data_IF_968685620045
#
_entry.id   IF_968685620045
#
_cell.length_a   1.000
_cell.length_b   1.000
_cell.length_c   1.000
_cell.angle_alpha   90.00
_cell.angle_beta   90.00
_cell.angle_gamma   90.00
#
_symmetry.space_group_name_H-M   'P 1'
#
loop_
_entity.id
_entity.type
_entity.pdbx_description
1 polymer ?
#
# COMPACT_ATOMS: atom_id res chain seq x y z
N UNK A 1 11.25 19.40 -5.12
CA UNK A 1 12.10 19.48 -4.01
C UNK A 1 13.26 20.35 -4.68
N UNK A 2 13.99 21.38 -4.21
CA UNK A 2 15.39 21.76 -4.10
C UNK A 2 16.56 20.30 -3.93
N UNK A 3 17.47 20.46 -4.52
CA UNK A 3 18.72 19.74 -3.61
C UNK A 3 18.86 19.88 -2.24
N UNK A 4 19.04 21.00 -1.46
CA UNK A 4 19.14 21.39 -0.57
C UNK A 4 17.68 20.10 0.71
N UNK A 5 16.43 20.52 0.06
CA UNK A 5 16.22 19.87 0.23
C UNK A 5 15.87 18.18 0.73
N UNK A 6 16.27 17.69 -0.50
CA UNK A 6 16.14 16.39 -1.15
C UNK A 6 17.47 15.96 0.26
N UNK A 7 18.44 16.57 0.07
CA UNK A 7 19.63 16.55 1.11
C UNK A 7 19.25 16.05 2.67
N UNK A 8 18.33 17.19 3.23
CA UNK A 8 17.47 17.16 4.35
C UNK A 8 16.46 16.00 4.59
N UNK A 9 15.65 15.53 3.44
CA UNK A 9 14.77 14.64 3.48
C UNK A 9 15.55 13.09 3.68
N UNK A 10 17.08 12.82 2.83
CA UNK A 10 17.72 11.98 2.66
C UNK A 10 18.26 11.96 4.46
N UNK A 11 18.87 12.63 5.00
CA UNK A 11 19.25 13.13 6.66
C UNK A 11 18.67 12.25 7.20
N UNK A 12 17.14 12.63 6.84
CA UNK A 12 16.20 12.38 7.91
C UNK A 12 15.59 11.16 8.18
N UNK A 13 15.85 10.72 6.77
CA UNK A 13 15.22 9.07 7.13
C UNK A 13 15.83 8.03 7.68
N UNK A 14 15.08 7.07 8.14
CA UNK A 14 15.50 6.02 9.09
C UNK A 14 16.85 5.07 8.20
N UNK A 15 17.53 4.98 9.18
CA UNK A 15 18.42 3.65 8.40
C UNK A 15 17.76 2.34 7.60
N UNK A 16 16.97 1.47 8.10
CA UNK A 16 16.36 1.03 7.06
C UNK A 16 15.53 1.40 5.73
N UNK A 17 15.27 3.13 5.80
CA UNK A 17 14.70 3.58 4.27
C UNK A 17 15.84 3.78 3.92
N UNK A 18 16.87 4.35 4.04
CA UNK A 18 18.22 3.92 3.83
C UNK A 18 19.24 3.33 2.67
N UNK A 19 18.59 1.94 3.38
CA UNK A 19 19.16 0.62 3.15
C UNK A 19 18.10 0.44 1.82
N UNK A 20 17.02 0.76 2.42
CA UNK A 20 16.46 0.40 1.28
C UNK A 20 15.94 0.53 -0.32
N UNK A 21 16.38 2.07 0.00
CA UNK A 21 15.92 2.98 -1.33
C UNK A 21 17.58 3.13 -2.32
N UNK A 22 18.45 2.78 -1.31
CA UNK A 22 19.96 2.05 -1.64
C UNK A 22 20.26 0.87 -3.04
N UNK A 23 19.30 0.48 -2.35
CA UNK A 23 19.30 -1.56 -2.83
C UNK A 23 18.37 -1.53 -4.15
N UNK A 24 17.48 -1.33 -3.37
CA UNK A 24 16.14 -1.43 -4.93
C UNK A 24 15.76 -0.39 -5.76
N UNK A 25 16.02 0.48 -5.47
CA UNK A 25 15.89 1.86 -6.48
C UNK A 25 16.89 2.47 -6.69
N UNK A 26 18.42 2.89 -5.96
CA UNK A 26 19.60 3.40 -6.92
C UNK A 26 21.01 2.63 -7.30
N UNK A 27 20.47 0.86 -6.53
CA UNK A 27 21.47 -0.08 -7.00
C UNK A 27 22.75 0.38 -6.26
N UNK A 28 22.88 0.94 -5.37
CA UNK A 28 24.01 1.06 -4.78
C UNK A 28 24.48 0.59 -3.71
N UNK A 29 23.27 -0.75 -3.42
CA UNK A 29 23.90 -2.02 -2.68
C UNK A 29 22.99 -1.65 -1.25
N UNK A 30 23.68 -2.54 -0.24
CA UNK A 30 22.48 -2.21 0.86
C UNK A 30 23.83 -1.45 1.79
N UNK A 31 23.73 -0.27 1.72
CA UNK A 31 24.34 0.88 2.54
C UNK A 31 23.22 1.97 2.89
N UNK A 32 23.93 2.70 3.87
CA UNK A 32 23.11 4.19 4.59
C UNK A 32 23.68 5.05 4.06
N UNK A 33 25.03 5.05 3.35
CA UNK A 33 25.43 6.49 2.77
C UNK A 33 24.66 6.95 1.97
N UNK A 34 24.72 8.48 1.96
CA UNK A 34 24.14 9.32 0.68
C UNK A 34 24.53 8.88 -0.21
N UNK A 35 23.25 8.83 -2.19
CA UNK A 35 23.67 8.63 -2.45
C UNK A 35 24.02 9.55 -3.27
N UNK A 36 24.58 10.10 -4.73
CA UNK A 36 25.27 10.85 -5.14
C UNK A 36 24.23 11.75 -5.61
N UNK A 37 24.38 13.14 -5.80
CA UNK A 37 23.15 14.24 -6.16
C UNK A 37 22.70 14.14 -7.13
N UNK A 38 23.49 13.80 -8.62
CA UNK A 38 22.53 12.77 -9.56
C UNK A 38 21.25 12.04 -9.03
N UNK A 39 21.82 10.66 -8.55
CA UNK A 39 20.46 9.76 -8.19
C UNK A 39 19.73 10.47 -7.22
N UNK A 40 20.13 11.26 -6.13
CA UNK A 40 18.97 11.90 -4.97
C UNK A 40 17.98 12.92 -5.79
N UNK A 41 18.68 13.36 -7.22
CA UNK A 41 17.52 14.34 -7.96
C UNK A 41 16.65 13.23 -8.71
N UNK A 42 17.01 12.16 -9.14
CA UNK A 42 15.73 11.46 -9.78
C UNK A 42 14.81 10.63 -9.01
N UNK A 43 15.25 10.63 -7.61
CA UNK A 43 14.42 10.06 -6.98
C UNK A 43 12.89 10.38 -6.84
N UNK A 44 12.39 11.60 -6.43
CA UNK A 44 11.22 11.81 -6.29
C UNK A 44 10.09 11.86 -7.98
N UNK A 45 11.31 11.33 -9.05
CA UNK A 45 10.95 10.78 -10.40
C UNK A 45 10.03 9.89 -10.57
N UNK A 46 9.96 9.08 -9.33
CA UNK A 46 10.46 7.63 -8.82
C UNK A 46 8.75 6.72 -9.30
N UNK A 47 8.04 6.39 -10.06
CA UNK A 47 6.75 6.34 -10.31
C UNK A 47 6.43 4.71 -9.33
N UNK A 48 7.66 3.73 -9.69
CA UNK A 48 7.38 2.10 -9.02
C UNK A 48 8.41 2.27 -8.32
N UNK A 49 7.88 1.62 -7.18
CA UNK A 49 8.67 0.91 -6.37
C UNK A 49 8.16 -0.30 -5.81
N UNK A 50 9.62 -0.92 -5.35
CA UNK A 50 9.47 -2.42 -5.20
C UNK A 50 9.99 -2.53 -3.85
N UNK A 51 9.26 -3.23 -2.55
CA UNK A 51 10.21 -3.74 -1.51
C UNK A 51 9.85 -4.70 -0.99
N UNK A 52 9.91 -6.11 -1.37
CA UNK A 52 9.65 -7.23 -0.81
C UNK A 52 10.05 -7.82 0.73
N UNK A 53 9.85 -7.88 1.46
CA UNK A 53 10.87 -8.11 2.49
C UNK A 53 10.94 -9.60 2.74
N UNK A 54 11.81 -10.17 3.87
CA UNK A 54 12.84 -11.36 3.75
C UNK A 54 11.70 -12.79 3.84
N UNK A 55 10.65 -12.37 4.00
CA UNK A 55 10.13 -13.97 4.46
C UNK A 55 9.16 -14.11 3.08
N UNK A 56 9.26 -12.96 2.15
CA UNK A 56 8.50 -12.78 0.82
C UNK A 56 9.05 -14.02 -0.42
N UNK A 57 8.14 -14.04 -1.06
CA UNK A 57 8.67 -14.77 -2.51
C UNK A 57 9.32 -14.11 -3.16
N UNK A 58 10.84 -14.74 -4.13
CA UNK A 58 11.89 -13.56 -4.12
C UNK A 58 12.12 -12.13 -3.68
N UNK A 59 12.68 -12.43 -2.65
CA UNK A 59 13.03 -10.93 -1.68
C UNK A 59 14.04 -9.85 -2.46
N UNK A 60 13.50 -9.03 -2.00
CA UNK A 60 15.05 -7.76 -2.37
C UNK A 60 15.34 -6.86 -1.40
N UNK A 61 15.37 -7.34 -0.65
CA UNK A 61 15.41 -6.67 0.94
C UNK A 61 15.82 -8.14 1.71
N UNK A 62 16.57 -8.01 2.37
CA UNK A 62 17.17 -8.66 3.81
C UNK A 62 16.92 -8.46 5.16
N UNK A 63 15.83 -7.54 5.24
CA UNK A 63 15.17 -6.57 6.64
C UNK A 63 13.70 -6.65 6.23
N UNK A 64 13.43 -5.98 7.41
CA UNK A 64 11.87 -5.83 7.54
C UNK A 64 12.02 -4.42 7.48
N UNK A 65 10.71 -3.85 7.02
CA UNK A 65 10.57 -2.18 7.14
C UNK A 65 9.26 -2.43 8.25
N UNK A 66 9.41 -1.44 8.84
CA UNK A 66 8.75 -1.01 9.90
C UNK A 66 7.43 0.33 10.16
N UNK A 67 7.49 0.94 8.95
CA UNK A 67 6.83 1.82 8.89
C UNK A 67 6.88 2.43 7.13
N UNK A 68 6.14 3.41 6.94
CA UNK A 68 6.02 3.66 5.70
C UNK A 68 6.50 5.33 5.76
N UNK A 69 7.46 5.73 6.73
CA UNK A 69 7.78 7.68 6.57
C UNK A 69 8.92 7.90 5.33
N UNK A 70 9.90 6.97 4.55
CA UNK A 70 10.79 6.86 3.50
C UNK A 70 9.68 7.48 2.65
N UNK A 71 8.79 7.21 2.56
CA UNK A 71 7.74 7.56 1.01
C UNK A 71 7.24 8.29 1.32
N UNK A 72 6.68 9.40 2.07
CA UNK A 72 5.18 10.42 2.19
C UNK A 72 5.93 11.68 1.29
N UNK A 73 7.29 11.79 0.81
CA UNK A 73 6.91 13.26 -0.13
C UNK A 73 7.19 12.75 -1.73
N UNK A 74 6.93 11.50 -1.94
CA UNK A 74 6.99 10.29 -3.06
C UNK A 74 6.07 10.36 -4.29
N UNK A 75 5.54 11.96 -3.74
CA UNK A 75 4.16 12.13 -4.31
C UNK A 75 3.85 11.85 -5.95
N UNK A 76 4.93 11.38 -7.08
CA UNK A 76 4.53 10.80 -7.82
C UNK A 76 4.52 8.89 -8.38
N UNK A 77 4.56 8.60 -6.97
CA UNK A 77 4.28 7.02 -7.03
C UNK A 77 2.75 6.71 -7.55
N UNK A 78 2.98 5.67 -8.61
CA UNK A 78 1.53 5.02 -8.98
C UNK A 78 1.71 3.70 -8.88
N UNK A 79 2.74 2.84 -8.53
CA UNK A 79 2.36 1.74 -8.17
C UNK A 79 3.67 1.43 -6.67
N UNK A 80 2.82 0.84 -5.96
CA UNK A 80 4.13 0.53 -4.68
C UNK A 80 4.30 -0.71 -4.24
N UNK A 81 4.64 -1.82 -4.39
CA UNK A 81 4.62 -2.99 -3.90
C UNK A 81 5.35 -3.10 -2.45
N UNK A 82 4.89 -3.25 -1.26
CA UNK A 82 5.74 -2.97 0.15
C UNK A 82 4.93 -4.50 0.86
N UNK A 83 5.26 -5.88 0.58
CA UNK A 83 4.45 -6.79 1.22
C UNK A 83 6.00 -7.31 1.51
N UNK A 84 5.52 -8.05 2.71
CA UNK A 84 5.80 -9.38 4.02
C UNK A 84 6.93 -8.78 4.77
N UNK A 85 6.98 -7.55 5.24
CA UNK A 85 7.14 -6.33 6.05
C UNK A 85 5.89 -6.36 7.74
N UNK A 86 6.69 -5.65 8.42
CA UNK A 86 6.14 -5.14 10.03
C UNK A 86 5.53 -4.03 9.87
N UNK A 87 4.81 -3.51 8.41
CA UNK A 87 4.23 -1.85 8.80
C UNK A 87 2.48 -2.25 9.39
N UNK A 88 2.55 -0.88 10.30
CA UNK A 88 1.24 -1.11 10.84
C UNK A 88 0.35 -0.06 10.43
N UNK A 89 0.63 1.14 9.66
CA UNK A 89 0.25 2.60 9.42
C UNK A 89 0.45 2.92 8.03
N UNK A 90 -0.76 2.82 7.34
CA UNK A 90 -0.84 3.81 5.90
C UNK A 90 -0.91 5.47 5.73
N UNK A 91 -0.77 5.74 7.09
CA UNK A 91 -0.95 7.30 7.24
C UNK A 91 0.22 7.93 6.46
N UNK A 92 1.52 7.65 6.05
CA UNK A 92 2.54 8.31 5.38
C UNK A 92 2.06 8.16 3.78
N UNK A 93 1.01 7.51 3.74
CA UNK A 93 0.54 7.46 2.28
C UNK A 93 -0.34 8.91 1.57
N UNK A 94 -0.53 9.30 2.82
CA UNK A 94 -1.68 10.25 2.60
C UNK A 94 -1.46 11.39 1.35
N UNK A 95 -0.36 11.57 1.35
CA UNK A 95 0.14 12.49 -0.13
C UNK A 95 0.08 11.84 -1.58
N UNK A 96 0.15 10.68 -1.40
CA UNK A 96 0.25 9.64 -2.56
C UNK A 96 -0.94 9.76 -3.75
N UNK A 97 -1.59 11.03 -3.74
CA UNK A 97 -2.68 10.61 -4.53
C UNK A 97 -2.74 10.27 -5.86
N UNK A 98 -1.40 9.92 -6.28
CA UNK A 98 -1.09 9.09 -7.55
C UNK A 98 -1.28 7.39 -7.72
N UNK A 99 -1.35 7.29 -7.06
CA UNK A 99 -1.33 5.29 -6.33
C UNK A 99 -2.52 4.87 -7.58
N UNK A 100 -2.16 4.05 -8.46
CA UNK A 100 -3.13 3.28 -8.94
C UNK A 100 -3.47 1.81 -8.79
N UNK A 101 -2.07 1.46 -8.16
CA UNK A 101 -2.21 -0.43 -7.50
C UNK A 101 -1.11 -0.42 -6.40
N UNK A 102 -1.65 -0.74 -5.48
CA UNK A 102 -0.69 -0.83 -3.96
C UNK A 102 -0.73 -2.52 -3.39
N UNK A 103 0.24 -2.76 -3.38
CA UNK A 103 0.38 -4.46 -2.77
C UNK A 103 1.19 -4.06 -1.71
N UNK A 104 0.35 -4.50 -0.30
CA UNK A 104 1.16 -4.26 1.00
C UNK A 104 0.34 -5.22 2.04
N UNK A 105 0.47 -6.75 0.99
CA UNK A 105 0.00 -7.50 1.48
C UNK A 105 1.27 -7.76 3.17
N UNK A 106 0.74 -9.76 3.86
CA UNK A 106 1.64 -9.67 4.28
C UNK A 106 2.81 -8.93 5.58
N UNK A 107 1.23 -8.02 5.81
CA UNK A 107 1.75 -6.86 7.03
C UNK A 107 1.18 -6.69 8.38
N UNK A 108 1.32 -6.11 9.44
CA UNK A 108 0.80 -5.56 10.32
C UNK A 108 -0.38 -4.42 10.76
N UNK A 109 -0.87 -4.49 9.40
CA UNK A 109 -1.64 -2.99 9.16
C UNK A 109 -3.14 -3.41 9.50
N UNK A 110 -3.63 -2.21 10.80
CA UNK A 110 -5.12 -2.37 11.39
C UNK A 110 -6.04 -1.39 10.29
N UNK A 111 -5.83 -0.39 10.20
CA UNK A 111 -7.14 0.32 9.58
C UNK A 111 -5.90 0.85 8.08
N UNK A 112 -6.77 1.19 6.89
CA UNK A 112 -6.64 2.14 5.79
C UNK A 112 -6.54 2.99 5.94
N UNK A 113 -6.56 3.93 7.15
CA UNK A 113 -6.37 5.23 6.71
C UNK A 113 -4.85 5.62 6.49
N UNK A 114 -5.39 6.66 5.76
CA UNK A 114 -3.94 7.13 4.67
C UNK A 114 -4.02 6.61 3.61
N UNK A 115 -5.05 5.75 3.21
CA UNK A 115 -4.87 5.90 1.36
C UNK A 115 -6.18 6.63 0.87
N UNK A 116 -6.83 7.71 2.13
CA UNK A 116 -8.31 8.40 1.22
C UNK A 116 -8.06 9.26 0.12
N UNK A 117 -6.74 9.84 -0.13
CA UNK A 117 -6.72 10.64 -0.69
C UNK A 117 -6.23 10.12 -2.14
N UNK A 118 -5.93 8.91 -2.93
CA UNK A 118 -5.52 7.56 -3.67
C UNK A 118 -6.90 7.66 -4.93
N UNK A 119 -7.29 8.83 -5.22
CA UNK A 119 -8.74 9.04 -5.72
C UNK A 119 -8.69 7.78 -7.28
N UNK A 120 -7.66 7.88 -7.71
CA UNK A 120 -7.14 7.18 -9.20
C UNK A 120 -6.29 5.29 -8.62
N UNK A 121 -7.07 5.38 -7.44
CA UNK A 121 -6.14 3.60 -7.08
C UNK A 121 -7.34 2.65 -7.70
N UNK A 122 -6.69 1.59 -8.11
CA UNK A 122 -7.80 0.83 -9.05
C UNK A 122 -7.70 -0.42 -8.65
N UNK A 123 -6.10 -1.06 -7.94
CA UNK A 123 -5.54 -1.77 -6.94
C UNK A 123 -5.37 -2.18 -5.91
N UNK A 124 -5.79 -2.82 -4.89
CA UNK A 124 -5.82 -2.48 -3.66
C UNK A 124 -5.86 -4.25 -2.86
N UNK A 125 -4.28 -4.22 -2.56
CA UNK A 125 -3.84 -5.87 -2.42
C UNK A 125 -3.46 -5.92 -0.85
N UNK A 126 -3.81 -5.92 0.54
CA UNK A 126 -3.49 -6.25 1.86
C UNK A 126 -4.18 -7.16 2.74
N UNK A 127 -4.60 -8.26 1.83
CA UNK A 127 -4.45 -9.77 2.63
C UNK A 127 -3.45 -10.40 3.70
N UNK A 128 -3.38 -11.07 4.46
CA UNK A 128 -2.84 -11.50 5.36
C UNK A 128 -2.59 -10.23 6.30
N UNK A 129 -3.18 -9.75 7.27
CA UNK A 129 -2.90 -8.06 7.57
C UNK A 129 -4.33 -8.18 9.16
N UNK A 130 -4.07 -7.35 9.71
CA UNK A 130 -4.95 -6.75 11.00
C UNK A 130 -6.36 -6.02 10.62
N UNK A 131 -7.15 -5.53 9.38
CA UNK A 131 -7.97 -4.82 9.40
C UNK A 131 -9.06 -5.58 9.88
N UNK A 132 -10.09 -4.19 10.17
CA UNK A 132 -10.88 -4.95 11.11
C UNK A 132 -12.77 -4.33 10.33
N UNK A 133 -11.82 -3.19 9.64
CA UNK A 133 -13.15 -2.99 8.64
C UNK A 133 -12.55 -1.99 7.74
N UNK A 134 -12.98 -1.49 6.56
CA UNK A 134 -12.72 -0.85 5.17
C UNK A 134 -13.42 0.30 4.93
N UNK A 135 -13.62 1.15 5.85
CA UNK A 135 -14.61 2.47 5.43
C UNK A 135 -14.29 3.11 4.72
N UNK A 136 -12.81 3.39 4.56
CA UNK A 136 -11.93 4.38 4.10
C UNK A 136 -11.92 4.19 2.30
N UNK A 137 -12.25 3.03 1.90
CA UNK A 137 -12.32 2.79 0.65
C UNK A 137 -13.80 3.00 0.05
N UNK A 138 -14.98 3.99 0.80
CA UNK A 138 -15.78 4.30 0.61
C UNK A 138 -16.12 5.39 -0.85
N UNK A 139 -15.06 6.32 -0.51
CA UNK A 139 -14.65 7.18 -1.66
C UNK A 139 -13.43 6.54 -2.28
N UNK A 140 -13.28 5.84 -3.01
CA UNK A 140 -12.15 4.94 -3.28
C UNK A 140 -12.79 4.45 -4.73
N UNK A 141 -13.46 5.44 -5.56
CA UNK A 141 -14.73 4.49 -6.73
C UNK A 141 -14.12 4.16 -8.01
N UNK A 142 -12.68 4.03 -7.62
CA UNK A 142 -12.44 3.32 -9.00
C UNK A 142 -11.53 2.12 -8.69
N UNK A 143 -11.51 1.34 -7.64
CA UNK A 143 -11.19 0.52 -7.53
C UNK A 143 -12.08 -0.80 -8.54
N UNK A 144 -11.11 -1.88 -8.90
CA UNK A 144 -11.15 -2.66 -9.72
C UNK A 144 -11.32 -3.86 -8.91
N UNK A 145 -9.68 -3.79 -8.13
CA UNK A 145 -9.69 -5.35 -7.85
C UNK A 145 -9.29 -4.62 -6.19
N UNK A 146 -10.00 -5.39 -5.17
CA UNK A 146 -9.74 -5.43 -3.94
C UNK A 146 -9.63 -7.21 -3.01
N UNK A 147 -8.23 -7.12 -2.22
CA UNK A 147 -7.74 -8.54 -1.85
C UNK A 147 -8.42 -8.10 -0.45
N UNK A 148 -8.45 -8.58 0.39
CA UNK A 148 -8.38 -8.55 1.97
C UNK A 148 -8.70 -9.74 2.85
N UNK A 149 -8.76 -11.07 1.78
CA UNK A 149 -8.82 -12.22 2.68
C UNK A 149 -7.71 -12.36 3.97
N UNK A 150 -7.58 -13.07 4.59
CA UNK A 150 -6.57 -12.97 6.23
C UNK A 150 -7.05 -12.62 6.43
N UNK A 151 -7.61 -11.33 7.17
CA UNK A 151 -8.02 -10.36 7.85
C UNK A 151 -8.96 -10.89 9.24
N UNK A 152 -9.23 -9.75 9.55
CA UNK A 152 -9.82 -10.04 10.62
C UNK A 152 -11.79 -8.94 10.48
N UNK A 153 -11.92 -8.89 9.38
CA UNK A 153 -12.86 -7.33 8.51
C UNK A 153 -14.43 -8.10 9.35
N UNK A 154 -14.92 -7.20 9.90
CA UNK A 154 -16.58 -7.92 10.34
C UNK A 154 -17.48 -6.82 9.26
N UNK A 155 -16.97 -5.89 8.41
CA UNK A 155 -17.63 -5.21 7.82
C UNK A 155 -16.89 -4.05 6.56
N UNK A 156 -18.37 -4.26 5.58
CA UNK A 156 -17.84 -3.95 4.78
C UNK A 156 -18.30 -2.38 4.25
N UNK A 157 -18.76 -1.52 4.97
CA UNK A 157 -19.35 -0.21 4.78
C UNK A 157 -18.98 0.46 3.59
N UNK A 158 -16.67 0.01 3.84
CA UNK A 158 -16.59 1.58 2.60
C UNK A 158 -16.90 0.96 1.02
N UNK A 159 -17.58 -0.32 0.67
CA UNK A 159 -18.12 -1.24 -0.24
C UNK A 159 -19.38 -0.57 -0.42
N UNK A 160 -19.69 0.12 -1.13
CA UNK A 160 -20.95 0.70 -1.46
C UNK A 160 -21.38 0.72 -2.93
N UNK A 161 -22.31 1.00 -3.23
CA UNK A 161 -22.91 1.19 -4.47
C UNK A 161 -22.39 2.21 -5.79
N UNK A 162 -21.39 3.17 -5.12
CA UNK A 162 -20.74 4.02 -5.44
C UNK A 162 -19.73 2.67 -6.73
N UNK A 163 -19.74 1.88 -6.00
CA UNK A 163 -18.35 0.81 -6.45
C UNK A 163 -19.31 -0.13 -8.03
N UNK A 164 -20.56 0.03 -7.91
CA UNK A 164 -21.16 -0.66 -8.94
C UNK A 164 -20.68 -0.60 -10.43
N UNK A 165 -20.44 -1.66 -11.09
CA UNK A 165 -20.15 -1.81 -12.46
C UNK A 165 -18.40 -1.36 -12.56
N UNK A 166 -17.87 -0.83 -11.29
CA UNK A 166 -16.45 -0.82 -11.36
C UNK A 166 -15.36 -1.58 -10.74
N UNK A 167 -16.15 -2.70 -9.54
CA UNK A 167 -15.45 -3.53 -8.45
C UNK A 167 -15.92 -5.35 -9.20
N UNK A 168 -14.81 -5.02 -9.64
CA UNK A 168 -14.75 -6.60 -10.83
C UNK A 168 -13.91 -7.80 -9.68
N UNK A 169 -13.32 -7.74 -9.06
CA UNK A 169 -12.82 -8.82 -8.04
C UNK A 169 -12.57 -8.22 -6.51
N UNK A 170 -13.55 -8.88 -5.69
CA UNK A 170 -13.52 -8.52 -4.44
C UNK A 170 -13.09 -10.15 -3.45
N UNK A 171 -11.71 -10.24 -3.51
CA UNK A 171 -11.34 -11.60 -2.84
C UNK A 171 -11.44 -10.82 -0.87
N UNK A 172 -12.75 -11.09 -0.26
CA UNK A 172 -13.02 -10.79 1.00
C UNK A 172 -13.03 -11.85 2.11
N UNK A 173 -13.15 -13.31 1.31
CA UNK A 173 -13.08 -14.60 2.86
C UNK A 173 -11.37 -15.10 2.52
N UNK A 174 -10.94 -15.77 3.29
CA UNK A 174 -11.78 -15.55 5.13
C UNK A 174 -11.67 -14.42 5.61
N UNK A 175 -13.25 -13.87 6.33
CA UNK A 175 -13.10 -12.94 7.09
C UNK A 175 -14.11 -13.10 7.80
N UNK A 176 -13.94 -13.06 8.99
CA UNK A 176 -15.25 -12.96 10.04
C UNK A 176 -16.71 -12.11 9.58
N UNK A 177 -16.86 -11.89 8.38
CA UNK A 177 -18.25 -11.39 7.62
C UNK A 177 -19.69 -11.83 7.90
N UNK A 178 -20.47 -11.11 8.27
CA UNK A 178 -22.02 -11.86 8.67
C UNK A 178 -22.44 -12.26 7.36
N UNK A 179 -23.03 -13.05 6.94
CA UNK A 179 -23.75 -13.41 5.29
C UNK A 179 -25.07 -12.47 5.22
N UNK A 180 -25.42 -11.49 6.03
CA UNK A 180 -25.95 -10.69 5.82
C UNK A 180 -25.50 -9.46 4.82
N UNK A 181 -24.41 -9.03 5.48
CA UNK A 181 -23.22 -7.89 4.89
C UNK A 181 -22.64 -8.76 3.65
N UNK A 182 -22.83 -9.77 3.29
CA UNK A 182 -22.35 -10.51 2.47
C UNK A 182 -23.61 -10.46 0.66
N UNK A 183 -24.35 -10.71 1.65
CA UNK A 183 -25.57 -10.67 0.36
C UNK A 183 -26.17 -9.39 0.08
N UNK A 184 -25.68 -8.40 1.11
CA UNK A 184 -25.97 -6.67 0.69
C UNK A 184 -24.66 -6.20 -0.36
N UNK A 185 -23.08 -6.80 -0.29
CA UNK A 185 -22.61 -6.58 -1.30
C UNK A 185 -23.10 -7.10 -2.44
N UNK A 186 -23.39 -8.15 -2.24
CA UNK A 186 -23.68 -9.18 -3.73
C UNK A 186 -24.60 -8.48 -4.31
N UNK A 187 -25.78 -7.65 -3.71
CA UNK A 187 -27.17 -7.81 -4.36
C UNK A 187 -26.70 -5.70 -4.76
N UNK A 188 -26.27 -5.56 -4.11
CA UNK A 188 -26.41 -3.61 -4.35
C UNK A 188 -24.68 -3.18 -5.13
N UNK A 189 -23.73 -3.93 -5.55
CA UNK A 189 -22.52 -3.55 -5.64
C UNK A 189 -22.68 -4.50 -7.14
N UNK A 190 -22.92 -5.85 -6.67
CA UNK A 190 -23.02 -6.41 -8.41
C UNK A 190 -21.79 -7.82 -8.12
N UNK A 191 -20.99 -7.64 -6.81
CA UNK A 191 -19.98 -8.37 -7.07
C UNK A 191 -20.06 -9.55 -5.62
N UNK A 192 -19.18 -10.74 -6.47
CA UNK A 192 -19.69 -11.34 -5.58
C UNK A 192 -17.79 -11.23 -4.72
N UNK A 193 -18.20 -11.66 -2.96
CA UNK A 193 -17.40 -12.26 -1.86
C UNK A 193 -16.98 -13.28 -2.47
N UNK A 194 -15.17 -13.33 -2.66
CA UNK A 194 -14.94 -14.38 -3.19
C UNK A 194 -14.00 -14.81 -2.06
N UNK A 195 -13.56 -16.61 -2.06
CA UNK A 195 -12.26 -17.08 -0.86
C UNK A 195 -11.49 -17.44 -1.83
N UNK A 196 -10.61 -17.07 -1.69
CA UNK A 196 -8.81 -17.40 -2.29
C UNK A 196 -8.82 -18.92 -2.29
#
# INVERSE_FOLDING_TARGET
>A
MTLAELKQWWSDLEPQWKRAINQCVLNNGETEDSPSDKQLKEVPGIEVMRFVGPTGPFPNLSFELTNLSGLAELTRLNLLVLNYHQVESMVPLAKLTRLKTLYMHNNQIRSLHGIEGAKNLQGLFVQSNKLVNVRELEGLVQLKEVYLNDNQVTSLEGITAKHEGKLENLFALPNPIGQREIMRIEREVGVRCRRL
#
